data_IF_428569632708
#
_entry.id   IF_428569632708
#
_cell.length_a   1.000
_cell.length_b   1.000
_cell.length_c   1.000
_cell.angle_alpha   90.00
_cell.angle_beta   90.00
_cell.angle_gamma   90.00
#
_symmetry.space_group_name_H-M   'P 1'
#
loop_
_entity.id
_entity.type
_entity.pdbx_description
1 polymer ?
#
# COMPACT_ATOMS: atom_id res chain seq x y z
N UNK A 1 -2.48 19.95 16.51
CA UNK A 1 -2.16 20.32 15.13
C UNK A 1 -0.63 19.66 14.68
N UNK A 2 -0.57 18.84 13.34
CA UNK A 2 0.34 18.61 13.01
C UNK A 2 1.82 19.27 13.09
N UNK A 3 2.81 19.49 13.49
CA UNK A 3 3.77 19.75 13.90
C UNK A 3 4.68 20.17 12.47
N UNK A 4 4.01 19.09 11.40
CA UNK A 4 5.35 18.95 10.20
C UNK A 4 4.20 18.08 9.27
N UNK A 5 4.03 18.66 8.58
CA UNK A 5 3.02 17.70 7.43
C UNK A 5 3.62 16.89 6.48
N UNK A 6 4.70 17.95 5.86
CA UNK A 6 5.70 17.24 5.20
C UNK A 6 6.17 16.07 5.72
N UNK A 7 6.77 15.80 6.94
CA UNK A 7 7.80 15.13 7.72
C UNK A 7 6.57 13.71 7.94
N UNK A 8 5.06 13.77 8.04
CA UNK A 8 4.69 12.98 8.03
C UNK A 8 4.35 12.32 7.22
N UNK A 9 3.66 13.10 6.23
CA UNK A 9 3.62 12.66 4.59
C UNK A 9 4.92 11.44 3.93
N UNK A 10 5.84 12.13 4.24
CA UNK A 10 7.46 11.49 4.03
C UNK A 10 7.07 9.84 4.37
N UNK A 11 6.73 9.59 5.62
CA UNK A 11 6.33 8.49 6.76
C UNK A 11 5.03 7.88 5.71
N UNK A 12 4.59 8.54 5.60
CA UNK A 12 3.09 7.74 5.40
C UNK A 12 3.70 7.03 4.23
N UNK A 13 4.14 7.97 3.34
CA UNK A 13 4.44 7.24 1.71
C UNK A 13 5.49 5.94 1.86
N UNK A 14 6.39 5.82 2.58
CA UNK A 14 7.36 5.16 3.31
C UNK A 14 6.83 3.81 3.41
N UNK A 15 5.34 3.89 4.55
CA UNK A 15 4.53 2.65 4.96
C UNK A 15 4.08 2.12 3.62
N UNK A 16 2.92 3.47 2.99
CA UNK A 16 2.74 2.94 1.46
C UNK A 16 3.56 1.29 0.38
N UNK A 17 4.29 2.18 0.53
CA UNK A 17 5.25 1.26 -0.41
C UNK A 17 5.54 0.07 0.33
N UNK A 18 5.86 -0.16 1.72
CA UNK A 18 6.44 -0.98 2.10
C UNK A 18 4.77 -2.38 2.59
N UNK A 19 3.62 -1.62 2.53
CA UNK A 19 2.74 -2.38 2.99
C UNK A 19 2.22 -2.68 0.97
N UNK A 20 2.58 -2.23 0.10
CA UNK A 20 2.44 -2.41 -1.27
C UNK A 20 3.19 -3.78 -1.31
N UNK A 21 4.63 -3.78 -1.34
CA UNK A 21 5.21 -4.69 -1.10
C UNK A 21 4.57 -5.87 -1.01
N UNK A 22 4.33 -6.15 0.88
CA UNK A 22 4.02 -7.09 1.12
C UNK A 22 2.47 -8.01 0.77
N UNK A 23 1.69 -7.01 0.81
CA UNK A 23 0.42 -6.97 -0.26
C UNK A 23 0.62 -7.78 -2.15
N UNK A 24 1.57 -7.62 -2.10
CA UNK A 24 2.23 -7.95 -4.03
C UNK A 24 2.99 -9.31 -3.50
N UNK A 25 3.44 -9.21 -2.62
CA UNK A 25 4.43 -10.69 -2.47
C UNK A 25 3.26 -11.92 -1.71
N UNK A 26 2.19 -11.34 -0.68
CA UNK A 26 1.18 -12.23 -0.20
C UNK A 26 -0.07 -12.40 -1.28
N UNK A 27 0.01 -12.18 -2.01
CA UNK A 27 -0.90 -11.68 -3.56
C UNK A 27 -0.47 -13.06 -4.27
N UNK A 28 0.86 -13.43 -4.80
CA UNK A 28 1.77 -14.44 -5.30
C UNK A 28 1.64 -15.50 -4.81
N UNK A 29 1.78 -15.45 -3.99
CA UNK A 29 2.14 -17.07 -2.63
C UNK A 29 0.22 -17.04 -3.05
N UNK A 30 -0.90 -16.77 -2.63
CA UNK A 30 -2.19 -17.08 -2.64
C UNK A 30 -2.42 -16.90 -3.59
N UNK A 31 -1.44 -16.87 -5.13
CA UNK A 31 -2.35 -17.26 -6.44
C UNK A 31 -1.86 -18.82 -6.51
N UNK A 32 -0.45 -18.86 -6.07
CA UNK A 32 0.27 -20.22 -6.04
C UNK A 32 -0.29 -21.15 -5.65
N UNK A 33 -1.28 -21.08 -3.89
CA UNK A 33 -1.76 -21.80 -3.49
C UNK A 33 -3.66 -21.84 -3.41
N UNK A 34 -3.48 -21.48 -4.71
CA UNK A 34 -5.34 -21.40 -5.26
C UNK A 34 -6.26 -20.54 -4.65
N UNK A 35 -5.63 -19.48 -3.35
CA UNK A 35 -6.38 -18.74 -2.42
C UNK A 35 -6.92 -17.56 -3.40
N UNK A 36 -7.72 -17.72 -4.18
CA UNK A 36 -8.00 -17.28 -5.12
C UNK A 36 -8.81 -15.47 -4.60
N UNK A 37 -9.97 -16.09 -3.04
CA UNK A 37 -10.53 -14.42 -2.66
C UNK A 37 -9.70 -14.27 -2.06
N UNK A 38 -8.10 -14.63 -1.76
CA UNK A 38 -7.08 -13.37 -0.86
C UNK A 38 -6.46 -12.91 -1.80
N UNK A 39 -5.79 -13.72 -2.90
CA UNK A 39 -5.23 -12.95 -4.22
C UNK A 39 -5.83 -11.43 -4.64
N UNK A 40 -7.60 -11.88 -4.56
CA UNK A 40 -8.63 -10.74 -5.33
C UNK A 40 -8.25 -9.45 -3.98
N UNK A 41 -8.18 -10.03 -2.78
CA UNK A 41 -8.25 -8.80 -1.70
C UNK A 41 -7.16 -7.85 -1.70
N UNK A 42 -5.64 -8.76 -2.22
CA UNK A 42 -4.48 -8.26 -2.13
C UNK A 42 -4.53 -7.17 -3.21
N UNK A 43 -4.76 -7.65 -4.54
CA UNK A 43 -5.19 -7.13 -5.43
C UNK A 43 -5.81 -5.60 -5.10
N UNK A 44 -6.86 -5.86 -4.87
CA UNK A 44 -7.72 -4.54 -4.26
C UNK A 44 -6.78 -3.48 -2.95
N UNK A 45 -6.38 -4.16 -2.28
CA UNK A 45 -4.95 -3.34 -0.85
C UNK A 45 -4.14 -2.93 -2.32
N UNK A 46 -3.56 -3.25 -3.05
CA UNK A 46 -2.60 -2.88 -4.03
C UNK A 46 -3.02 -1.70 -4.62
N UNK A 47 -4.17 -1.57 -5.22
CA UNK A 47 -5.12 -0.66 -5.94
C UNK A 47 -4.83 0.93 -5.00
N UNK A 48 -5.26 0.34 -3.53
CA UNK A 48 -6.09 1.67 -2.78
C UNK A 48 -4.30 1.89 -1.85
N UNK A 49 -3.27 1.17 -1.49
CA UNK A 49 -2.02 1.85 -2.01
C UNK A 49 -1.72 2.85 -2.93
N UNK A 50 -1.89 1.86 -4.04
CA UNK A 50 -1.49 3.59 -5.16
C UNK A 50 -2.31 5.15 -5.31
N UNK A 51 -3.61 4.74 -4.73
CA UNK A 51 -4.41 5.93 -4.47
C UNK A 51 -3.89 6.35 -3.50
N UNK A 52 -3.41 6.05 -2.52
CA UNK A 52 -3.09 6.44 -1.10
C UNK A 52 -1.11 6.91 -1.26
N UNK A 53 -0.80 6.31 -2.22
CA UNK A 53 0.83 7.23 -2.62
C UNK A 53 0.95 8.03 -2.95
N UNK A 54 -0.11 7.73 -4.36
CA UNK A 54 -0.56 9.81 -5.22
C UNK A 54 -1.29 10.32 -3.77
N UNK A 55 -2.36 10.70 -3.08
CA UNK A 55 -2.41 11.41 -1.81
C UNK A 55 -1.77 12.03 -1.27
N UNK A 56 -0.51 11.59 -0.77
CA UNK A 56 0.69 11.68 0.43
C UNK A 56 1.54 12.49 -0.49
N UNK A 57 1.54 11.90 -2.03
CA UNK A 57 2.65 12.80 -2.70
C UNK A 57 2.46 13.86 -2.59
N UNK A 58 0.90 14.35 -3.08
CA UNK A 58 0.75 15.41 -3.16
C UNK A 58 0.52 16.53 -2.36
N UNK A 59 1.03 15.58 -0.75
CA UNK A 59 1.16 16.97 0.30
C UNK A 59 2.53 16.77 0.59
N UNK A 60 3.42 15.63 -0.09
CA UNK A 60 5.00 16.29 -0.11
C UNK A 60 5.31 17.41 -0.27
#
# INVERSE_FOLDING_TARGET
>A
MIKDPKKLARRMLILCILIGIIAFAVGIIAMVMEQYIIAIAMGIVTVGQVWNYNKWKSIR
#
